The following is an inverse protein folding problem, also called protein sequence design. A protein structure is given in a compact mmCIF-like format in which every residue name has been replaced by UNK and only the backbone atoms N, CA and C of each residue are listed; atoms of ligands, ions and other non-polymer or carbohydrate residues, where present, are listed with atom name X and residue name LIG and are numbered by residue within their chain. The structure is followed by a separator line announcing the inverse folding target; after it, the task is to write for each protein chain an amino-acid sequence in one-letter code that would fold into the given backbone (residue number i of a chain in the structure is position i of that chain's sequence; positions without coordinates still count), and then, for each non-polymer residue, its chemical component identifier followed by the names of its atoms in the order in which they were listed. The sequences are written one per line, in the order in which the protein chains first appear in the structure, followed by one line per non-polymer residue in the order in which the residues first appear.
data_IF_228935038087
#
_entry.id   IF_228935038087
#
_cell.length_a   1.000
_cell.length_b   1.000
_cell.length_c   1.000
_cell.angle_alpha   90.00
_cell.angle_beta   90.00
_cell.angle_gamma   90.00
#
_symmetry.space_group_name_H-M   'P 1'
#
loop_
_entity.id
_entity.type
_entity.pdbx_description
1 polymer ?
#
# COMPACT_ATOMS: atom_id res chain seq x y z
N UNK A 1 -12.96 -0.17 -2.34
CA UNK A 1 -11.33 0.01 -1.96
C UNK A 1 -10.36 0.82 -1.47
N UNK A 2 -9.21 0.15 -1.20
CA UNK A 2 -8.27 1.24 -0.72
C UNK A 2 -7.41 1.41 -1.30
N UNK A 3 -6.77 2.71 -1.69
CA UNK A 3 -5.87 2.89 -2.87
C UNK A 3 -4.55 4.12 -2.37
N UNK A 4 -3.12 3.33 -2.44
CA UNK A 4 -2.42 4.55 -2.26
C UNK A 4 -1.75 5.32 -3.31
N UNK A 5 -1.76 6.57 -3.52
CA UNK A 5 -1.55 7.43 -4.79
C UNK A 5 -0.17 7.75 -4.20
N UNK A 6 0.67 7.11 -5.09
CA UNK A 6 2.45 7.51 -4.93
C UNK A 6 2.89 8.15 -5.99
N UNK A 7 4.50 8.58 -5.57
CA UNK A 7 4.87 8.76 -6.96
C UNK A 7 6.71 8.26 -6.22
N UNK A 8 7.33 7.43 -7.25
CA UNK A 8 9.15 7.54 -7.05
C UNK A 8 9.73 8.33 -7.68
N UNK A 9 10.89 9.58 -7.55
CA UNK A 9 11.48 10.10 -8.44
C UNK A 9 12.26 9.27 -9.58
N UNK A 10 12.96 9.62 -10.30
CA UNK A 10 13.80 9.37 -11.21
C UNK A 10 14.93 8.75 -10.48
N UNK A 11 15.39 9.21 -9.47
CA UNK A 11 16.89 8.91 -8.91
C UNK A 11 16.48 8.45 -7.21
N UNK A 12 15.02 7.47 -6.91
CA UNK A 12 14.94 6.54 -6.01
C UNK A 12 15.76 5.49 -6.39
N UNK A 13 15.94 5.10 -4.82
CA UNK A 13 16.83 3.84 -4.84
C UNK A 13 15.93 2.73 -3.78
N UNK A 14 16.52 1.28 -3.79
CA UNK A 14 16.47 0.62 -2.70
C UNK A 14 15.05 0.01 -2.68
N UNK A 15 14.02 0.35 -3.93
CA UNK A 15 13.00 -0.14 -4.13
C UNK A 15 12.88 -1.67 -4.84
N UNK A 16 14.60 -2.50 -4.65
CA UNK A 16 14.26 -3.92 -5.98
C UNK A 16 13.76 -4.81 -4.91
N UNK A 17 13.61 -4.83 -3.84
CA UNK A 17 12.62 -5.56 -3.05
C UNK A 17 11.06 -5.48 -3.08
N UNK A 18 10.04 -5.68 -3.02
CA UNK A 18 8.58 -5.91 -3.19
C UNK A 18 8.38 -5.18 -1.77
N UNK A 19 7.44 -4.09 -1.61
CA UNK A 19 6.75 -3.84 -0.11
C UNK A 19 5.53 -4.64 0.04
N UNK A 20 5.27 -4.92 1.20
CA UNK A 20 3.98 -5.04 1.60
C UNK A 20 2.96 -4.38 1.76
N UNK A 21 1.79 -4.62 1.27
CA UNK A 21 0.29 -3.68 1.38
C UNK A 21 -0.72 -4.69 2.48
N UNK A 22 -1.21 -3.82 3.52
CA UNK A 22 -2.45 -4.86 4.16
C UNK A 22 -2.95 -3.71 4.49
N UNK A 23 -4.88 -4.55 3.98
CA UNK A 23 -5.29 -4.34 4.67
C UNK A 23 -6.12 -5.03 5.83
N UNK A 24 -6.67 -4.11 6.96
CA UNK A 24 -7.25 -5.13 7.66
C UNK A 24 -9.07 -4.56 7.89
N UNK A 25 -9.53 -5.23 7.78
CA UNK A 25 -10.88 -5.23 8.10
C UNK A 25 -11.88 -5.15 9.62
N UNK A 26 -13.01 -4.14 9.96
CA UNK A 26 -13.21 -4.36 11.06
C UNK A 26 -13.62 -5.65 12.15
N UNK A 27 -13.79 -6.81 10.98
CA UNK A 27 -14.19 -8.25 11.37
C UNK A 27 -13.19 -8.54 11.60
N UNK A 28 -12.96 -9.25 13.06
CA UNK A 28 -12.05 -10.27 13.60
C UNK A 28 -11.75 -11.35 13.12
N UNK A 29 -12.78 -11.51 12.10
CA UNK A 29 -13.02 -12.92 11.38
C UNK A 29 -12.56 -13.46 10.22
N UNK A 30 -12.21 -12.25 9.09
CA UNK A 30 -11.25 -12.50 8.40
C UNK A 30 -10.24 -12.27 8.06
N UNK A 31 -9.17 -13.17 7.76
CA UNK A 31 -7.95 -12.52 7.70
C UNK A 31 -7.41 -11.23 7.10
N UNK A 32 -6.29 -10.69 7.47
CA UNK A 32 -6.13 -8.92 6.44
C UNK A 32 -5.80 -9.95 5.07
N UNK A 33 -6.28 -8.63 4.05
CA UNK A 33 -5.49 -8.92 2.82
C UNK A 33 -4.32 -8.26 2.74
N UNK A 34 -3.46 -9.20 2.56
CA UNK A 34 -1.78 -8.80 2.12
C UNK A 34 -1.20 -9.05 0.96
N UNK A 35 -1.13 -7.92 0.25
CA UNK A 35 -0.25 -8.32 -1.03
C UNK A 35 1.17 -7.50 -1.27
N UNK A 36 2.06 -8.66 -1.82
CA UNK A 36 3.19 -7.69 -1.93
C UNK A 36 3.44 -7.28 -3.29
N UNK A 37 4.39 -5.83 -3.26
CA UNK A 37 4.23 -5.35 -4.73
C UNK A 37 4.99 -5.00 -4.97
N UNK A 38 5.96 -4.68 -6.29
CA UNK A 38 7.18 -4.37 -6.72
C UNK A 38 6.57 -2.62 -6.81
N UNK A 39 7.14 -1.74 -5.93
CA UNK A 39 7.67 -0.70 -6.64
C UNK A 39 8.35 -0.01 -7.24
N UNK A 40 9.49 -0.53 -7.73
CA UNK A 40 10.44 -0.84 -8.69
C UNK A 40 9.97 0.01 -10.08
N UNK A 41 9.50 -0.80 -10.75
CA UNK A 41 8.81 -0.47 -12.28
C UNK A 41 8.11 0.98 -11.72
N UNK A 42 7.84 1.39 -11.23
CA UNK A 42 7.32 2.71 -11.33
C UNK A 42 8.34 4.22 -11.00
N UNK A 43 9.77 3.83 -10.61
CA UNK A 43 10.74 5.08 -10.63
C UNK A 43 10.22 5.79 -11.84
N UNK A 44 10.22 6.91 -11.74
CA UNK A 44 10.45 7.88 -12.72
C UNK A 44 9.27 8.44 -13.27
N UNK A 45 8.20 7.19 -12.70
CA UNK A 45 6.83 7.68 -13.24
C UNK A 45 5.99 8.77 -12.86
N UNK A 46 5.19 9.08 -13.20
CA UNK A 46 3.94 10.07 -12.39
C UNK A 46 3.48 9.71 -11.15
N UNK A 47 2.27 10.58 -10.79
CA UNK A 47 1.55 9.47 -9.69
C UNK A 47 0.71 8.02 -10.17
N UNK A 48 1.20 7.34 -9.40
CA UNK A 48 0.73 6.12 -10.05
C UNK A 48 -0.47 5.27 -8.69
N UNK A 49 -1.34 4.65 -8.86
CA UNK A 49 -2.65 4.01 -7.99
C UNK A 49 -2.17 2.44 -7.64
N UNK A 50 -1.55 2.67 -6.24
CA UNK A 50 -1.13 1.60 -5.69
C UNK A 50 -2.28 0.75 -4.80
N UNK A 51 -3.46 -0.20 -5.49
CA UNK A 51 -4.35 -0.70 -4.50
C UNK A 51 -3.75 -1.10 -3.14
N UNK A 52 -4.70 -1.12 -2.30
CA UNK A 52 -3.93 -2.29 -1.00
C UNK A 52 -4.84 -2.97 -0.77
N UNK A 53 -6.13 -2.75 -0.79
CA UNK A 53 -7.45 -4.00 -1.31
C UNK A 53 -8.47 -4.01 -1.39
N UNK A 54 -9.53 -4.38 -1.28
CA UNK A 54 -10.90 -4.70 -1.96
C UNK A 54 -11.69 -4.46 -0.70
N UNK A 55 -12.86 -3.96 -0.79
CA UNK A 55 -13.76 -3.72 0.69
C UNK A 55 -15.19 -3.35 0.80
N UNK A 56 -16.38 -4.02 1.06
CA UNK A 56 -17.76 -3.49 1.06
C UNK A 56 -17.93 -3.53 2.08
N UNK A 57 -18.78 -1.97 3.05
CA UNK A 57 -19.07 -1.90 4.11
C UNK A 57 -20.85 -2.37 4.20
N UNK A 58 -20.42 -3.08 5.31
CA UNK A 58 -21.85 -3.23 4.97
C UNK A 58 -22.28 -3.41 6.69
N UNK A 59 -23.63 -3.06 7.86
CA UNK A 59 -23.83 -3.48 8.95
C UNK A 59 -23.13 -4.13 9.69
N UNK A 60 -23.15 -5.19 9.35
CA UNK A 60 -21.83 -6.21 10.09
C UNK A 60 -20.41 -6.36 10.41
N UNK A 61 -19.89 -5.36 8.72
CA UNK A 61 -18.84 -5.02 9.30
C UNK A 61 -18.43 -3.49 9.69
N UNK A 62 -19.47 -2.51 9.78
CA UNK A 62 -18.85 -1.68 10.61
C UNK A 62 -18.28 -1.31 11.50
N UNK A 63 -16.80 -0.39 11.54
CA UNK A 63 -15.98 -0.16 12.19
C UNK A 63 -14.63 0.74 11.30
N UNK A 64 -13.62 -0.02 12.65
CA UNK A 64 -12.53 0.69 11.68
C UNK A 64 -11.64 -0.15 10.81
N UNK A 65 -11.33 0.67 9.98
CA UNK A 65 -10.74 0.15 9.06
C UNK A 65 -8.70 0.43 9.44
N UNK A 66 -8.03 -0.75 8.97
CA UNK A 66 -6.42 -0.27 8.98
C UNK A 66 -6.11 -0.73 7.85
N UNK A 67 -4.98 0.26 7.09
CA UNK A 67 -3.91 -0.22 6.09
C UNK A 67 -2.41 0.38 5.98
N UNK A 68 -2.00 -0.62 5.62
CA UNK A 68 -0.49 -0.23 5.92
C UNK A 68 0.39 -0.60 4.87
N UNK A 69 1.45 0.12 4.48
CA UNK A 69 2.25 -0.39 2.99
C UNK A 69 3.77 -0.26 4.19
N UNK A 70 4.37 -1.74 3.84
CA UNK A 70 5.57 -1.56 5.03
C UNK A 70 6.73 -2.73 4.07
N UNK A 71 8.06 -2.93 4.21
CA UNK A 71 8.63 -3.50 4.11
C UNK A 71 10.00 -4.02 5.32
N UNK A 72 10.19 -4.77 5.90
CA UNK A 72 11.06 -5.09 7.19
C UNK A 72 12.31 -5.75 7.12
N UNK A 73 12.39 -6.74 5.62
CA UNK A 73 12.74 -7.28 5.65
C UNK A 73 14.64 -7.47 5.13
N UNK A 74 14.36 -6.55 4.25
CA UNK A 74 15.69 -5.89 3.20
C UNK A 74 16.88 -5.22 4.25
N UNK A 75 16.46 -4.58 5.13
CA UNK A 75 17.56 -3.46 5.70
C UNK A 75 18.00 -2.31 4.90
N UNK A 76 17.51 -2.70 3.90
CA UNK A 76 18.22 -1.45 2.89
C UNK A 76 16.86 0.15 3.16
N UNK A 77 17.94 1.12 3.15
CA UNK A 77 17.27 2.11 3.10
C UNK A 77 16.47 2.36 1.71
N UNK A 78 15.33 2.97 1.42
CA UNK A 78 14.37 3.44 0.82
C UNK A 78 14.40 4.93 0.62
N UNK A 79 14.38 5.56 -0.72
CA UNK A 79 14.17 6.88 -1.01
C UNK A 79 13.35 7.17 -1.79
N UNK A 80 13.13 8.51 -2.42
CA UNK A 80 12.56 8.88 -3.06
C UNK A 80 10.99 8.77 -3.52
N UNK A 81 10.16 8.10 -2.53
CA UNK A 81 8.81 7.94 -2.04
C UNK A 81 8.08 8.79 -1.74
N UNK A 82 6.80 9.55 -2.67
CA UNK A 82 5.93 10.93 -2.28
C UNK A 82 5.08 10.33 -2.18
N UNK A 83 3.90 10.38 -0.88
CA UNK A 83 2.56 9.70 -0.83
C UNK A 83 2.12 11.59 -1.08
N UNK A 84 0.88 10.99 -2.11
CA UNK A 84 0.18 12.20 -1.78
C UNK A 84 -0.99 12.24 -1.18
N UNK A 85 -1.26 10.92 -0.87
CA UNK A 85 -2.40 10.52 -0.22
C UNK A 85 -3.13 9.09 -0.22
N UNK A 86 -3.89 8.71 0.85
CA UNK A 86 -4.79 7.50 0.40
C UNK A 86 -5.86 7.70 -0.14
N UNK A 87 -6.80 7.05 -1.13
CA UNK A 87 -8.51 7.05 -1.69
C UNK A 87 -9.10 6.08 -1.15
N UNK A 88 -9.74 6.53 -0.77
CA UNK A 88 -11.56 5.18 -0.22
C UNK A 88 -12.32 5.65 -0.76
N UNK A 89 -12.69 4.63 -1.88
CA UNK A 89 -13.67 4.34 -3.10
C UNK A 89 -14.68 3.15 -3.15
#
# INVERSE_FOLDING_TARGET
EVVYVVKLEDTAYGWERPVNLKLTLPSNRERPQERSVSLNAHIGKWWVDIPAGEFKMTPENAGEISFSLYETVSGSWKKGLFVKGVEIR
#
